data_IF_858120715632
#
_entry.id   IF_858120715632
#
_cell.length_a   1.000
_cell.length_b   1.000
_cell.length_c   1.000
_cell.angle_alpha   90.00
_cell.angle_beta   90.00
_cell.angle_gamma   90.00
#
_symmetry.space_group_name_H-M   'P 1'
#
loop_
_entity.id
_entity.type
_entity.pdbx_description
1 polymer ?
#
# COMPACT_ATOMS: atom_id res chain seq x y z
N UNK A 1 6.25 0.91 -23.52
CA UNK A 1 7.38 0.15 -23.11
C UNK A 1 7.31 -1.09 -24.09
N UNK A 2 8.39 -1.61 -24.69
CA UNK A 2 8.40 -2.80 -25.02
C UNK A 2 7.99 -4.18 -24.49
N UNK A 3 6.87 -5.19 -24.35
CA UNK A 3 6.56 -6.30 -24.15
C UNK A 3 7.84 -7.39 -23.39
N UNK A 4 8.97 -6.70 -24.43
CA UNK A 4 10.04 -7.67 -23.97
C UNK A 4 11.08 -7.35 -22.67
N UNK A 5 10.59 -5.78 -22.58
CA UNK A 5 11.16 -5.21 -21.27
C UNK A 5 10.53 -6.02 -19.61
N UNK A 6 9.10 -5.85 -20.63
CA UNK A 6 8.42 -6.41 -18.65
C UNK A 6 8.87 -7.71 -18.73
N UNK A 7 8.78 -8.47 -19.64
CA UNK A 7 8.79 -10.46 -19.44
C UNK A 7 10.79 -10.24 -18.89
N UNK A 8 11.46 -9.52 -19.09
CA UNK A 8 12.96 -9.04 -18.74
C UNK A 8 12.97 -8.51 -17.72
N UNK A 9 11.93 -7.72 -16.73
CA UNK A 9 11.95 -7.22 -15.29
C UNK A 9 11.09 -8.18 -14.74
N UNK A 10 10.16 -8.91 -15.37
CA UNK A 10 9.34 -10.30 -14.13
C UNK A 10 10.61 -11.35 -14.33
N UNK A 11 11.54 -11.87 -15.10
CA UNK A 11 12.65 -12.81 -15.18
C UNK A 11 13.65 -12.23 -14.10
N UNK A 12 14.32 -10.85 -13.74
CA UNK A 12 15.40 -10.28 -13.13
C UNK A 12 14.29 -10.20 -11.25
N UNK A 13 13.30 -9.87 -11.60
CA UNK A 13 12.84 -10.31 -10.47
C UNK A 13 12.37 -10.93 -9.93
N UNK A 14 12.48 -12.35 -10.57
CA UNK A 14 12.20 -14.10 -9.87
C UNK A 14 13.91 -14.26 -9.72
N UNK A 15 14.70 -13.32 -10.08
CA UNK A 15 16.32 -14.33 -9.76
C UNK A 15 17.04 -13.35 -8.57
N UNK A 16 16.49 -12.32 -8.25
CA UNK A 16 16.69 -11.86 -7.20
C UNK A 16 16.41 -12.24 -4.99
N UNK A 17 15.66 -13.28 -5.96
CA UNK A 17 14.79 -13.65 -4.31
C UNK A 17 15.01 -15.28 -3.84
N UNK A 18 16.53 -15.89 -3.93
CA UNK A 18 16.39 -16.93 -3.17
C UNK A 18 16.51 -16.96 -1.74
N UNK A 19 15.77 -16.96 -0.95
CA UNK A 19 15.72 -17.04 0.58
C UNK A 19 16.51 -17.66 1.60
N UNK A 20 17.43 -17.74 1.97
CA UNK A 20 18.30 -18.05 2.97
C UNK A 20 17.49 -18.48 4.58
N UNK A 21 17.41 -19.16 4.72
CA UNK A 21 16.59 -19.55 6.31
C UNK A 21 17.20 -19.17 7.08
N UNK A 22 16.92 -18.28 8.26
CA UNK A 22 17.09 -18.07 9.41
C UNK A 22 15.98 -18.34 10.59
N UNK A 23 16.02 -18.93 11.42
CA UNK A 23 15.05 -19.31 12.52
C UNK A 23 14.40 -18.12 13.34
N UNK A 24 13.47 -17.76 13.68
CA UNK A 24 12.42 -17.24 14.93
C UNK A 24 11.78 -18.27 15.49
N UNK A 25 11.75 -17.91 17.24
CA UNK A 25 10.68 -18.57 17.55
C UNK A 25 9.62 -19.01 17.89
N UNK A 26 8.64 -20.40 18.91
CA UNK A 26 7.52 -19.77 19.32
C UNK A 26 6.33 -19.86 19.83
N UNK A 27 5.00 -19.44 19.58
CA UNK A 27 4.12 -18.87 20.39
C UNK A 27 2.83 -19.23 20.05
N UNK A 28 2.21 -19.87 20.96
CA UNK A 28 1.34 -21.08 21.05
C UNK A 28 0.38 -21.08 20.59
N UNK A 29 -0.66 -21.52 19.27
CA UNK A 29 -2.23 -21.31 19.07
C UNK A 29 -2.95 -22.22 19.63
N UNK A 30 -4.21 -21.50 19.86
CA UNK A 30 -5.55 -22.47 20.72
C UNK A 30 -5.88 -22.63 19.09
N UNK A 31 -6.91 -23.66 19.54
CA UNK A 31 -7.54 -24.17 18.38
C UNK A 31 -8.68 -23.36 17.61
N UNK A 32 -8.37 -22.74 16.23
CA UNK A 32 -9.79 -21.95 15.72
C UNK A 32 -10.65 -23.05 15.39
N UNK A 33 -12.01 -22.78 15.32
CA UNK A 33 -12.47 -24.16 14.31
C UNK A 33 -12.46 -24.33 12.92
N UNK A 34 -12.87 -24.99 12.74
CA UNK A 34 -12.55 -25.98 11.19
C UNK A 34 -13.77 -25.21 9.79
N UNK A 35 -12.98 -24.23 9.45
CA UNK A 35 -13.45 -23.71 8.18
C UNK A 35 -13.45 -23.91 7.42
N UNK A 36 -14.59 -24.01 6.20
CA UNK A 36 -14.38 -25.28 4.93
C UNK A 36 -13.16 -24.21 3.99
N UNK A 37 -12.12 -25.51 3.67
CA UNK A 37 -11.46 -24.89 2.84
C UNK A 37 -12.07 -23.98 1.79
N UNK A 38 -10.94 -22.50 1.43
CA UNK A 38 -11.67 -22.00 0.21
C UNK A 38 -11.17 -22.51 -0.68
N UNK A 39 -12.33 -22.34 -1.60
CA UNK A 39 -12.23 -23.09 -3.38
C UNK A 39 -10.67 -22.38 -3.60
N UNK A 40 -10.24 -23.34 -4.40
CA UNK A 40 -8.77 -22.78 -5.30
C UNK A 40 -8.90 -21.88 -6.52
N UNK A 41 -8.84 -20.08 -5.78
CA UNK A 41 -8.90 -19.02 -6.66
C UNK A 41 -8.02 -19.31 -7.98
N UNK A 42 -8.87 -19.54 -9.07
CA UNK A 42 -8.38 -19.42 -10.08
C UNK A 42 -7.85 -18.04 -10.99
N UNK A 43 -6.50 -17.97 -11.15
CA UNK A 43 -5.31 -17.22 -11.30
C UNK A 43 -5.88 -16.31 -12.52
N UNK A 44 -5.73 -15.20 -12.61
CA UNK A 44 -5.32 -14.30 -13.58
C UNK A 44 -4.49 -14.32 -14.07
N UNK A 45 -4.47 -14.32 -15.88
CA UNK A 45 -3.14 -13.60 -16.55
C UNK A 45 -3.42 -11.88 -16.78
N UNK A 46 -4.64 -11.44 -15.98
CA UNK A 46 -4.25 -9.44 -15.99
C UNK A 46 -3.35 -9.45 -14.99
N UNK A 47 -2.57 -8.73 -15.72
CA UNK A 47 -2.04 -7.40 -14.45
C UNK A 47 -2.49 -6.07 -14.62
N UNK A 48 -2.21 -5.66 -13.46
CA UNK A 48 -2.44 -3.87 -13.34
C UNK A 48 -1.60 -3.07 -13.07
N UNK A 49 -1.05 -2.01 -13.85
CA UNK A 49 -0.17 -0.88 -13.34
C UNK A 49 -0.97 -0.15 -12.42
N UNK A 50 -0.52 0.01 -11.15
CA UNK A 50 -1.14 1.38 -10.66
C UNK A 50 -0.23 2.12 -10.17
N UNK A 51 -0.74 3.39 -10.64
CA UNK A 51 -0.19 4.71 -9.90
C UNK A 51 -0.93 4.89 -8.49
N UNK A 52 0.16 4.54 -7.33
CA UNK A 52 -0.81 5.38 -6.46
C UNK A 52 0.16 6.48 -5.84
N UNK A 53 -0.76 7.59 -5.46
CA UNK A 53 -0.60 8.92 -5.00
C UNK A 53 -1.61 9.21 -4.11
N UNK A 54 0.07 9.54 -2.98
CA UNK A 54 -0.83 10.55 -1.64
C UNK A 54 -1.12 12.13 -1.53
N UNK A 55 -2.54 12.38 -1.59
CA UNK A 55 -3.41 13.32 -1.36
C UNK A 55 -2.49 14.38 -0.47
N UNK A 56 -2.62 15.82 -1.28
CA UNK A 56 -2.34 16.63 -0.06
C UNK A 56 -1.21 17.52 0.28
N UNK A 57 0.18 16.51 -0.11
CA UNK A 57 1.41 16.94 -0.25
C UNK A 57 2.31 16.97 -1.46
N UNK A 58 3.03 18.25 -1.46
CA UNK A 58 3.85 18.82 -2.38
C UNK A 58 5.41 18.77 -1.82
N UNK A 59 6.07 18.58 -3.08
CA UNK A 59 6.36 17.67 -4.29
C UNK A 59 5.50 16.12 -3.64
N UNK A 60 5.22 15.51 -5.00
CA UNK A 60 3.99 14.41 -4.89
C UNK A 60 4.59 13.44 -4.11
N UNK A 61 4.15 12.61 -3.26
CA UNK A 61 4.65 11.12 -2.47
C UNK A 61 3.72 10.15 -3.83
N UNK A 62 4.24 8.99 -4.09
CA UNK A 62 3.63 8.31 -5.03
C UNK A 62 4.67 7.15 -5.13
N UNK A 63 4.00 5.61 -5.80
CA UNK A 63 4.20 4.30 -5.98
C UNK A 63 3.54 4.12 -7.37
N UNK A 64 4.51 3.26 -8.16
CA UNK A 64 3.63 3.37 -9.68
C UNK A 64 3.84 1.19 -9.03
N UNK A 65 3.27 0.11 -9.34
CA UNK A 65 2.79 -0.98 -8.59
C UNK A 65 2.40 -1.93 -9.99
N UNK A 66 2.91 -3.08 -10.30
CA UNK A 66 2.32 -4.50 -10.48
C UNK A 66 1.57 -5.21 -9.68
N UNK A 67 0.39 -5.65 -10.07
CA UNK A 67 -0.59 -5.91 -9.45
C UNK A 67 -1.12 -7.28 -10.20
N UNK A 68 -1.60 -8.49 -9.68
CA UNK A 68 -2.22 -9.80 -10.26
C UNK A 68 -3.82 -9.47 -10.41
N UNK A 69 -4.36 -9.07 -11.21
CA UNK A 69 -5.64 -8.64 -10.98
C UNK A 69 -6.81 -10.41 -10.51
N UNK A 70 -6.34 -11.06 -10.40
CA UNK A 70 -6.84 -11.92 -9.18
C UNK A 70 -6.86 -11.46 -7.78
N UNK A 71 -6.07 -10.88 -7.52
CA UNK A 71 -5.93 -9.66 -6.03
C UNK A 71 -7.31 -9.52 -5.55
N UNK A 72 -7.00 -9.49 -4.40
CA UNK A 72 -8.44 -8.90 -3.81
C UNK A 72 -8.07 -7.17 -3.43
N UNK A 73 -9.03 -6.23 -3.06
CA UNK A 73 -8.99 -5.20 -3.03
C UNK A 73 -8.21 -5.12 -1.17
N UNK A 74 -8.38 -6.21 -0.56
CA UNK A 74 -7.92 -6.80 1.11
C UNK A 74 -6.16 -6.70 0.68
N UNK A 75 -6.21 -7.70 -0.32
CA UNK A 75 -4.80 -7.78 -0.92
C UNK A 75 -3.79 -6.73 -1.85
N UNK A 76 -5.00 -5.64 -2.49
CA UNK A 76 -4.01 -4.23 -2.78
C UNK A 76 -4.22 -3.30 -1.92
N UNK A 77 -5.01 -3.26 -0.51
CA UNK A 77 -4.08 -2.45 0.81
C UNK A 77 -3.02 -2.69 1.55
N UNK A 78 -2.73 -4.47 1.41
CA UNK A 78 -1.59 -5.11 1.93
C UNK A 78 -0.49 -4.46 0.66
N UNK A 79 -0.69 -4.52 -0.71
CA UNK A 79 0.30 -4.22 -1.59
C UNK A 79 0.02 -2.58 -1.17
N UNK A 80 -0.53 -1.57 -0.89
CA UNK A 80 0.09 -0.25 -0.83
C UNK A 80 0.31 -0.12 0.36
N UNK A 81 0.00 -0.80 1.64
CA UNK A 81 0.67 -0.47 2.96
C UNK A 81 2.23 -0.90 2.84
N UNK A 82 2.95 -1.83 2.24
CA UNK A 82 4.16 -2.60 2.22
C UNK A 82 4.96 -1.19 0.87
N UNK A 83 3.96 -1.07 -0.21
CA UNK A 83 4.82 0.07 -0.80
C UNK A 83 5.02 1.21 -0.52
N UNK A 84 4.17 1.65 0.41
CA UNK A 84 4.38 2.64 0.79
C UNK A 84 5.32 2.98 2.31
N UNK A 85 5.84 1.72 3.03
CA UNK A 85 6.31 1.42 4.20
C UNK A 85 5.57 1.66 5.63
N UNK A 86 3.77 1.60 5.39
CA UNK A 86 3.31 1.58 6.18
C UNK A 86 2.95 0.08 6.96
N UNK A 87 2.43 0.61 8.43
CA UNK A 87 2.06 -0.64 9.07
C UNK A 87 0.84 -1.43 9.10
N UNK A 88 0.15 -1.36 8.52
CA UNK A 88 -1.25 -1.63 8.51
C UNK A 88 -1.67 -1.79 9.77
N UNK A 89 -1.69 -0.70 10.90
CA UNK A 89 -2.60 -0.39 11.86
C UNK A 89 -3.99 0.14 11.97
N UNK A 90 -4.45 0.79 10.88
CA UNK A 90 -5.60 1.37 10.82
C UNK A 90 -6.59 0.87 9.81
N UNK A 91 -7.49 1.09 10.00
CA UNK A 91 -8.84 0.58 9.17
C UNK A 91 -9.02 1.17 7.76
N UNK A 92 -8.94 1.24 7.19
CA UNK A 92 -8.97 1.39 5.53
C UNK A 92 -10.65 1.06 4.45
N UNK A 93 -10.50 1.82 3.51
CA UNK A 93 -11.62 1.70 2.33
C UNK A 93 -11.08 1.98 1.31
N UNK A 94 -11.44 1.48 0.44
CA UNK A 94 -11.76 1.97 -1.12
C UNK A 94 -12.89 2.60 -1.69
N UNK A 95 -13.08 3.48 -2.13
CA UNK A 95 -14.17 5.05 -3.05
C UNK A 95 -14.23 4.63 -4.73
N UNK A 96 -15.48 3.98 -4.50
CA UNK A 96 -16.09 4.46 -5.95
C UNK A 96 -17.22 5.31 -6.07
N UNK A 97 -16.75 6.11 -5.38
CA UNK A 97 -18.32 7.04 -5.03
C UNK A 97 -19.54 6.52 -4.52
N UNK A 98 -20.34 6.08 -5.26
CA UNK A 98 -21.65 5.42 -4.66
C UNK A 98 -21.26 3.92 -4.13
N UNK A 99 -20.25 2.86 -3.70
CA UNK A 99 -19.70 2.13 -3.15
C UNK A 99 -18.31 2.36 -2.35
N UNK A 100 -18.64 1.73 -1.26
CA UNK A 100 -17.25 1.76 -0.73
C UNK A 100 -16.59 -0.03 -0.52
N UNK A 101 -15.72 -0.19 -0.85
CA UNK A 101 -14.93 -1.71 -0.65
C UNK A 101 -13.97 -1.38 0.14
N UNK A 102 -14.39 -2.27 1.31
CA UNK A 102 -13.75 -2.08 2.71
C UNK A 102 -13.82 -3.25 4.15
N UNK A 103 -13.48 -3.45 5.22
CA UNK A 103 -13.75 -4.67 5.95
C UNK A 103 -15.27 -4.02 6.28
N UNK A 104 -16.15 -4.92 6.71
CA UNK A 104 -17.26 -4.86 7.32
C UNK A 104 -16.89 -4.50 8.72
N UNK A 105 -17.39 -4.05 9.68
CA UNK A 105 -17.15 -3.81 10.98
C UNK A 105 -18.54 -4.24 11.73
N UNK A 106 -19.63 -4.59 11.07
CA UNK A 106 -20.89 -4.98 11.95
C UNK A 106 -21.58 -3.51 12.40
N UNK A 107 -20.99 -2.55 12.33
CA UNK A 107 -21.76 -1.30 12.66
C UNK A 107 -21.64 -0.46 11.14
N UNK A 108 -22.70 -1.34 9.88
CA UNK A 108 -22.83 -0.74 8.78
C UNK A 108 -24.01 0.73 8.54
N UNK A 109 -23.99 1.50 9.57
CA UNK A 109 -25.41 2.54 10.00
C UNK A 109 -25.05 3.77 10.12
N UNK A 110 -23.44 4.34 9.48
CA UNK A 110 -23.13 5.24 9.66
C UNK A 110 -22.88 6.01 8.42
N UNK A 111 -22.71 5.36 7.33
CA UNK A 111 -22.77 5.81 5.66
C UNK A 111 -23.90 5.55 5.08
N UNK A 112 -25.43 6.16 5.36
CA UNK A 112 -26.51 5.62 5.38
C UNK A 112 -26.65 5.68 3.40
N UNK A 113 -25.90 5.91 2.52
CA UNK A 113 -26.05 6.37 1.24
C UNK A 113 -25.04 5.38 0.09
N UNK A 114 -24.38 4.96 0.87
CA UNK A 114 -23.20 4.07 0.20
C UNK A 114 -23.20 2.19 0.36
N UNK A 115 -23.17 1.56 -0.69
CA UNK A 115 -23.14 -0.06 -0.32
C UNK A 115 -22.05 -0.47 -0.36
N UNK A 116 -21.45 -0.89 0.87
CA UNK A 116 -20.51 -1.33 1.36
C UNK A 116 -20.25 -2.78 0.83
N UNK A 117 -19.13 -2.95 0.25
CA UNK A 117 -18.51 -4.83 -0.13
C UNK A 117 -17.14 -5.46 0.82
N UNK A 118 -17.03 -6.14 0.79
CA UNK A 118 -16.20 -6.71 1.77
C UNK A 118 -15.00 -7.06 0.81
N UNK A 119 -14.09 -6.42 0.85
CA UNK A 119 -12.65 -5.89 0.76
C UNK A 119 -11.42 -7.64 0.16
N UNK A 120 -11.74 -8.60 1.45
CA UNK A 120 -11.51 -9.59 1.68
C UNK A 120 -11.82 -10.83 0.56
N UNK A 121 -13.21 -10.24 -0.24
CA UNK A 121 -13.82 -10.97 -1.42
C UNK A 121 -14.27 -10.86 -3.05
N UNK A 122 -13.36 -9.37 -3.01
CA UNK A 122 -13.88 -8.44 -3.98
C UNK A 122 -12.53 -8.54 -5.23
N UNK A 123 -12.12 -9.08 -6.02
CA UNK A 123 -11.31 -9.30 -6.55
C UNK A 123 -10.66 -7.88 -7.75
N UNK A 124 -9.51 -7.58 -7.67
CA UNK A 124 -9.64 -6.10 -8.37
C UNK A 124 -10.02 -6.19 -9.92
N UNK A 125 -10.03 -6.91 -10.58
CA UNK A 125 -10.43 -7.69 -12.19
C UNK A 125 -12.05 -7.21 -12.39
N UNK A 126 -12.94 -7.38 -11.32
CA UNK A 126 -14.65 -7.11 -11.26
C UNK A 126 -14.39 -5.74 -11.51
N UNK A 127 -13.66 -4.89 -10.97
CA UNK A 127 -14.01 -3.69 -10.64
C UNK A 127 -12.97 -2.84 -11.55
N UNK A 128 -11.92 -2.74 -12.15
CA UNK A 128 -10.57 -2.45 -12.64
C UNK A 128 -10.52 -2.50 -14.24
N UNK A 129 -12.22 -1.74 -14.92
CA UNK A 129 -11.82 -2.49 -16.36
C UNK A 129 -11.42 -1.70 -16.87
N UNK A 130 -11.09 -0.29 -17.41
CA UNK A 130 -10.47 0.94 -18.08
C UNK A 130 -9.32 1.02 -17.33
N UNK A 131 -8.18 1.90 -18.32
CA UNK A 131 -7.29 2.73 -18.19
C UNK A 131 -7.52 4.09 -18.40
N UNK A 132 -6.57 4.29 -17.18
CA UNK A 132 -7.08 5.87 -16.54
C UNK A 132 -8.54 6.05 -15.62
N UNK A 133 -8.78 4.78 -15.08
CA UNK A 133 -9.73 4.72 -14.10
C UNK A 133 -9.46 5.32 -12.80
N UNK A 134 -9.92 5.53 -12.23
CA UNK A 134 -9.66 6.45 -10.67
C UNK A 134 -10.35 6.40 -9.71
N UNK A 135 -10.12 5.68 -8.16
CA UNK A 135 -10.82 5.71 -7.23
C UNK A 135 -9.66 5.99 -6.11
N UNK A 136 -10.26 6.37 -4.79
CA UNK A 136 -9.45 6.91 -3.94
C UNK A 136 -9.62 5.54 -3.08
N UNK A 137 -8.38 5.33 -2.47
CA UNK A 137 -7.88 4.46 -1.01
C UNK A 137 -7.68 5.41 0.07
N UNK A 138 -8.56 5.12 1.05
CA UNK A 138 -8.15 6.16 2.38
C UNK A 138 -7.71 5.30 3.29
N UNK A 139 -6.80 5.20 4.12
CA UNK A 139 -6.31 4.44 5.24
C UNK A 139 -6.05 5.52 6.51
N UNK A 140 -6.07 5.24 7.81
CA UNK A 140 -6.52 5.64 8.78
C UNK A 140 -7.89 6.72 8.76
N UNK A 141 -8.91 6.80 9.83
CA UNK A 141 -9.97 7.39 10.21
C UNK A 141 -9.31 8.17 10.65
N UNK A 142 -8.70 8.68 11.33
CA UNK A 142 -7.77 9.28 11.91
C UNK A 142 -7.63 10.41 11.29
N UNK A 143 -6.25 9.95 11.11
CA UNK A 143 -5.56 10.80 10.00
C UNK A 143 -5.97 10.95 8.56
N UNK A 144 -6.52 10.33 8.32
CA UNK A 144 -7.33 10.55 6.90
C UNK A 144 -6.63 10.40 5.61
N UNK A 145 -5.80 9.55 5.61
CA UNK A 145 -4.84 9.71 4.51
C UNK A 145 -5.26 8.84 3.35
N UNK A 146 -5.77 10.27 2.43
CA UNK A 146 -6.19 9.54 1.09
C UNK A 146 -5.09 9.72 0.11
N UNK A 147 -5.32 8.51 -1.15
CA UNK A 147 -4.35 8.43 -2.00
C UNK A 147 -5.16 7.97 -2.75
N UNK A 148 -4.87 8.97 -4.18
CA UNK A 148 -5.49 8.63 -5.19
C UNK A 148 -5.03 7.37 -6.36
N UNK A 149 -5.36 6.05 -6.48
CA UNK A 149 -5.40 5.05 -7.26
C UNK A 149 -5.50 5.39 -8.84
N UNK A 150 -4.63 5.85 -10.04
CA UNK A 150 -4.76 4.85 -11.21
C UNK A 150 -4.53 3.84 -11.49
N UNK A 151 -5.82 3.60 -12.45
CA UNK A 151 -5.12 2.30 -13.49
C UNK A 151 -4.53 2.99 -14.97
N UNK A 152 -3.11 2.60 -14.73
CA UNK A 152 -2.40 3.29 -15.45
C UNK A 152 -2.26 2.41 -17.65
N UNK A 153 -2.40 0.73 -16.90
CA UNK A 153 -2.17 -0.24 -17.49
C UNK A 153 -3.32 -1.52 -17.77
N UNK A 154 -3.56 -1.91 -18.37
CA UNK A 154 -4.22 -3.41 -17.74
C UNK A 154 -3.54 -4.33 -19.07
N UNK A 155 -2.95 -5.48 -18.64
CA UNK A 155 -1.98 -5.92 -19.34
C UNK A 155 -2.22 -7.31 -19.14
N UNK A 156 -2.46 -8.32 -20.42
CA UNK A 156 -2.70 -9.94 -20.29
C UNK A 156 -0.96 -10.57 -20.55
N UNK A 157 -0.62 -11.38 -19.35
CA UNK A 157 0.25 -11.97 -19.42
C UNK A 157 0.60 -12.94 -20.39
N UNK A 158 1.52 -13.78 -20.36
CA UNK A 158 1.96 -15.41 -20.90
C UNK A 158 1.44 -16.23 -19.72
N UNK A 159 1.79 -15.87 -18.32
CA UNK A 159 1.51 -16.84 -17.02
C UNK A 159 0.95 -15.77 -16.17
N UNK A 160 -0.05 -16.22 -14.91
CA UNK A 160 -0.19 -15.23 -14.07
C UNK A 160 0.51 -14.49 -13.49
N UNK A 161 0.95 -12.98 -12.99
CA UNK A 161 1.91 -12.68 -11.99
C UNK A 161 1.66 -13.38 -10.30
N UNK A 162 2.75 -14.10 -10.25
CA UNK A 162 2.89 -14.71 -8.94
C UNK A 162 3.15 -13.93 -7.80
N UNK A 163 3.61 -12.54 -7.62
CA UNK A 163 3.83 -11.44 -6.69
C UNK A 163 3.57 -10.21 -7.39
N UNK A 164 3.18 -9.18 -6.03
CA UNK A 164 2.97 -7.82 -6.84
C UNK A 164 4.80 -6.84 -6.68
N UNK A 165 5.02 -6.01 -7.61
CA UNK A 165 6.37 -5.37 -7.42
C UNK A 165 6.13 -3.91 -8.01
N UNK A 166 6.68 -3.12 -6.82
CA UNK A 166 6.66 -1.99 -7.17
C UNK A 166 8.05 -1.52 -8.00
N UNK A 167 7.40 -1.02 -9.23
CA UNK A 167 8.52 -0.67 -10.36
C UNK A 167 9.11 0.25 -10.23
N UNK A 168 8.73 1.76 -9.89
CA UNK A 168 8.90 3.16 -9.30
C UNK A 168 8.33 3.62 -8.15
N UNK A 169 8.67 4.70 -7.50
CA UNK A 169 8.29 5.66 -7.14
C UNK A 169 8.70 6.84 -6.86
N UNK A 170 8.87 8.06 -5.65
CA UNK A 170 9.36 9.08 -5.26
C UNK A 170 8.96 9.22 -3.39
N UNK A 171 9.85 9.58 -2.92
CA UNK A 171 10.07 10.34 -1.53
C UNK A 171 9.05 9.11 -0.52
N UNK A 172 9.77 9.38 0.61
CA UNK A 172 9.54 8.30 1.82
C UNK A 172 7.75 8.89 2.25
N UNK A 173 7.42 8.50 2.61
CA UNK A 173 5.85 8.23 3.19
C UNK A 173 5.86 8.79 4.63
N UNK A 174 4.84 9.58 5.10
CA UNK A 174 4.77 10.26 6.21
C UNK A 174 4.70 8.94 7.50
N UNK A 175 5.32 9.31 8.51
CA UNK A 175 5.16 8.18 9.68
C UNK A 175 3.63 7.86 10.07
N UNK A 176 3.19 6.83 10.84
CA UNK A 176 2.48 6.78 11.02
C UNK A 176 1.81 7.86 12.03
N UNK A 177 0.37 7.60 12.29
CA UNK A 177 -0.13 8.56 13.57
C UNK A 177 0.35 9.81 13.48
N UNK A 178 1.02 10.32 12.41
CA UNK A 178 1.39 12.04 12.91
C UNK A 178 0.58 13.37 12.34
N UNK A 179 -0.59 12.93 12.57
CA UNK A 179 -1.90 13.80 12.64
C UNK A 179 -2.31 14.03 10.87
N UNK A 180 -2.19 13.42 10.16
CA UNK A 180 -2.96 13.76 8.75
C UNK A 180 -1.13 14.50 8.01
N UNK A 181 -2.27 14.96 7.05
CA UNK A 181 -1.14 15.53 6.21
C UNK A 181 -0.99 17.05 7.00
N UNK A 182 -1.44 17.72 7.44
CA UNK A 182 -0.80 18.85 7.94
C UNK A 182 0.41 18.73 9.21
N UNK A 183 -0.04 17.99 9.91
CA UNK A 183 0.82 17.57 11.10
C UNK A 183 1.90 16.96 10.18
N UNK A 184 1.85 15.95 9.39
CA UNK A 184 3.56 15.36 8.56
C UNK A 184 4.15 16.97 7.70
N UNK A 185 2.89 18.07 7.47
CA UNK A 185 3.85 19.34 6.81
C UNK A 185 4.56 20.11 7.29
N UNK A 186 3.62 20.27 8.87
CA UNK A 186 4.34 20.97 10.30
C UNK A 186 6.14 20.24 10.67
N UNK A 187 5.95 18.55 10.74
CA UNK A 187 7.22 18.12 11.29
C UNK A 187 7.95 18.25 9.77
N UNK A 188 7.69 18.28 8.76
CA UNK A 188 8.64 19.00 7.43
C UNK A 188 9.39 19.98 7.74
N UNK A 189 8.64 21.27 8.16
CA UNK A 189 8.75 22.38 8.41
C UNK A 189 10.19 22.82 9.57
N UNK A 190 9.83 22.03 10.45
CA UNK A 190 10.46 21.37 11.89
C UNK A 190 11.55 21.51 12.01
N UNK A 191 11.20 20.17 10.89
CA UNK A 191 12.65 19.54 10.72
C UNK A 191 13.86 20.15 9.95
N UNK A 192 12.99 20.84 8.89
CA UNK A 192 14.12 21.64 7.96
C UNK A 192 14.74 22.95 8.68
N UNK A 193 13.92 23.20 9.98
CA UNK A 193 14.81 24.49 10.98
C UNK A 193 15.63 23.76 11.82
N UNK A 194 15.70 22.39 12.08
CA UNK A 194 15.89 21.43 13.71
C UNK A 194 17.00 22.48 14.27
N UNK A 195 17.76 22.85 13.80
CA UNK A 195 19.11 23.66 14.52
C UNK A 195 19.12 25.19 15.11
N UNK A 196 18.02 25.69 14.41
CA UNK A 196 17.62 26.84 14.99
C UNK A 196 15.84 26.81 15.80
N UNK A 197 14.81 25.53 15.68
CA UNK A 197 13.75 25.59 16.18
C UNK A 197 13.91 25.82 17.89
N UNK A 198 13.18 26.88 18.27
CA UNK A 198 13.47 26.94 19.22
C UNK A 198 12.10 26.58 20.74
N UNK A 199 11.34 26.32 19.89
CA UNK A 199 9.70 25.56 20.37
C UNK A 199 10.68 24.31 20.64
N UNK A 200 10.00 23.81 22.56
CA UNK A 200 10.39 22.68 22.99
C UNK A 200 9.40 21.50 22.20
N UNK A 201 8.42 21.62 21.98
CA UNK A 201 6.90 21.17 21.70
C UNK A 201 7.50 20.43 20.00
N UNK A 202 7.62 21.63 19.36
CA UNK A 202 7.97 21.39 17.97
C UNK A 202 9.72 20.13 17.77
N UNK A 203 10.81 20.40 18.96
CA UNK A 203 11.68 19.66 18.82
C UNK A 203 10.89 18.10 19.27
N UNK A 204 10.50 18.00 20.01
CA UNK A 204 10.38 16.75 20.90
C UNK A 204 9.17 15.96 19.37
N UNK A 205 8.52 16.73 18.90
CA UNK A 205 7.92 15.69 17.68
C UNK A 205 8.49 15.93 16.13
N UNK A 206 10.07 16.60 15.92
CA UNK A 206 11.37 15.97 15.06
C UNK A 206 11.92 14.55 15.37
N UNK A 207 12.18 14.90 16.73
CA UNK A 207 12.53 13.58 17.48
C UNK A 207 11.83 12.09 17.61
N UNK A 208 10.94 12.56 17.68
CA UNK A 208 10.10 11.44 17.74
C UNK A 208 9.90 10.98 16.01
N UNK A 209 9.89 11.69 15.39
CA UNK A 209 9.62 11.35 13.71
C UNK A 209 11.12 10.41 13.71
N UNK A 210 12.12 10.90 13.95
CA UNK A 210 13.69 10.47 13.99
C UNK A 210 13.11 9.03 14.18
N UNK A 211 12.61 8.91 15.84
CA UNK A 211 12.60 7.33 16.39
C UNK A 211 11.90 6.71 15.46
N UNK A 212 10.83 7.11 14.98
CA UNK A 212 9.72 6.51 14.11
C UNK A 212 10.58 5.96 13.22
N UNK A 213 10.92 6.84 12.20
CA UNK A 213 11.77 6.55 10.77
C UNK A 213 13.30 6.33 10.46
N UNK A 214 13.72 6.57 11.31
CA UNK A 214 15.56 5.94 11.80
C UNK A 214 15.96 7.59 11.45
N UNK A 215 17.16 7.95 12.01
CA UNK A 215 17.70 8.88 12.49
C UNK A 215 18.56 9.87 10.68
N UNK A 216 18.64 8.61 9.60
CA UNK A 216 18.85 9.06 8.48
C UNK A 216 17.49 9.14 7.39
N UNK A 217 16.36 9.27 8.02
CA UNK A 217 15.45 9.84 7.15
C UNK A 217 15.74 11.04 6.56
N UNK A 218 15.26 10.48 5.06
CA UNK A 218 15.07 11.83 3.81
C UNK A 218 13.64 11.62 3.67
N UNK A 219 12.93 13.14 3.74
CA UNK A 219 11.35 12.71 2.97
C UNK A 219 11.93 12.71 1.43
N UNK A 220 12.67 13.34 0.32
CA UNK A 220 13.15 13.14 -0.58
C UNK A 220 13.30 11.58 -1.11
N UNK A 221 13.98 10.62 -0.09
CA UNK A 221 14.49 9.55 -0.65
C UNK A 221 13.11 8.41 -1.01
N UNK A 222 13.33 7.25 -1.75
CA UNK A 222 12.63 6.34 -2.02
C UNK A 222 13.61 5.07 -2.59
N UNK A 223 13.52 3.52 -2.06
CA UNK A 223 14.34 3.06 -2.58
C UNK A 223 13.20 1.69 -3.09
N UNK A 224 13.39 1.31 -4.36
CA UNK A 224 12.67 0.69 -5.00
C UNK A 224 12.93 -0.61 -4.70
N UNK A 225 13.73 -1.02 -4.36
CA UNK A 225 14.08 -2.56 -4.12
C UNK A 225 14.12 -2.71 -2.91
N UNK A 226 14.01 -1.80 -1.60
CA UNK A 226 13.24 -1.60 -0.25
C UNK A 226 11.77 -2.35 -0.64
N UNK A 227 11.32 -1.29 -1.35
CA UNK A 227 10.03 -1.42 -1.25
C UNK A 227 9.72 -3.02 -1.59
N UNK A 228 10.03 -3.73 -3.04
CA UNK A 228 10.26 -5.17 -3.24
C UNK A 228 10.23 -6.06 -2.40
N UNK A 229 11.13 -5.90 -1.43
CA UNK A 229 11.41 -6.83 -0.20
C UNK A 229 10.20 -7.17 0.71
N UNK A 230 10.07 -5.78 1.08
CA UNK A 230 8.55 -5.61 1.57
C UNK A 230 7.52 -6.68 1.64
N UNK A 231 6.86 -6.35 -0.21
CA UNK A 231 6.10 -7.01 -1.20
C UNK A 231 6.47 -8.78 -1.33
N UNK A 232 7.56 -8.92 -1.46
CA UNK A 232 8.07 -10.43 -1.50
C UNK A 232 7.44 -10.72 -0.21
N UNK A 233 6.76 -10.60 1.47
CA UNK A 233 6.00 -11.43 1.69
C UNK A 233 4.59 -11.73 1.56
N UNK A 234 3.86 -10.57 1.05
CA UNK A 234 2.61 -11.07 0.31
C UNK A 234 2.31 -12.13 -0.26
N UNK A 235 1.68 -13.02 0.26
CA UNK A 235 1.09 -14.46 -0.60
C UNK A 235 -0.07 -13.81 -1.44
N UNK A 236 -0.27 -13.94 -2.86
CA UNK A 236 -1.32 -13.71 -3.45
C UNK A 236 -2.07 -15.18 -4.15
#
# INVERSE_FOLDING_TARGET
MNPDNLAKLIDELSAMFHPTERDRPHGRWVKAPKSTPPSKRRRSKTAYQLKITLNGIRPPIWRRVLVPGHATFHELHLIIQEAMGWEQAHLYEFDFGSVLIGIPDGWDSFQLEKELMDARRIPLQQWLTEEKQKFLYIYDFGDYWRHTVTVEKIETLPKPLERAACLKGKRACPPEDCGGVYGYLELLEAAAQKDSLADPELRELVDWMYDMKGEDFDPDAFDVEEANERLAYIRL
#
